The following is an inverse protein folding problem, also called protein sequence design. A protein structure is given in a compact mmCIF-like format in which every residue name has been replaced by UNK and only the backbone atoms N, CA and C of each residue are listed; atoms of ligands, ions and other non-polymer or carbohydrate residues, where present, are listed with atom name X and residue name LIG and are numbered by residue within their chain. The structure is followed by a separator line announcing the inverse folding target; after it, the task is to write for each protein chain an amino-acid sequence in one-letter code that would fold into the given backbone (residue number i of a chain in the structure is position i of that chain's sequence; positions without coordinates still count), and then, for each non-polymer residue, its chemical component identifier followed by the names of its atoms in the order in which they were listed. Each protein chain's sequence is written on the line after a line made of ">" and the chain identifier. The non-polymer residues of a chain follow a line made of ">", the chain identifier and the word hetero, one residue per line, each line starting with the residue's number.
data_IF_696143998925
#
_entry.id   IF_696143998925
#
_cell.length_a   1.000
_cell.length_b   1.000
_cell.length_c   1.000
_cell.angle_alpha   90.00
_cell.angle_beta   90.00
_cell.angle_gamma   90.00
#
_symmetry.space_group_name_H-M   'P 1'
#
loop_
_entity.id
_entity.type
_entity.pdbx_description
1 polymer ?
#
# COMPACT_ATOMS: atom_id res chain seq x y z
N UNK A 1 -5.38 -23.43 14.03
CA UNK A 1 -6.14 -21.85 14.01
C UNK A 1 -5.11 -20.81 13.24
N UNK A 2 -5.82 -20.61 11.80
CA UNK A 2 -4.81 -19.79 11.45
C UNK A 2 -5.24 -18.26 11.54
N UNK A 3 -3.78 -17.84 11.69
CA UNK A 3 -3.64 -16.41 11.90
C UNK A 3 -3.39 -15.95 10.78
N UNK A 4 -4.07 -14.40 10.47
CA UNK A 4 -3.76 -13.61 9.04
C UNK A 4 -2.79 -12.47 9.44
N UNK A 5 -2.31 -12.51 10.71
CA UNK A 5 -1.46 -10.92 11.22
C UNK A 5 -0.55 -10.92 10.64
N UNK A 6 -0.06 -9.85 9.94
CA UNK A 6 1.27 -9.49 9.34
C UNK A 6 2.27 -9.25 9.77
N UNK A 7 3.66 -10.04 10.29
CA UNK A 7 4.54 -9.77 10.89
C UNK A 7 4.90 -8.29 10.57
N UNK A 8 5.79 -7.33 11.54
CA UNK A 8 6.27 -6.50 11.14
C UNK A 8 7.64 -6.71 10.48
N UNK A 9 7.94 -6.43 8.82
CA UNK A 9 9.16 -6.73 8.73
C UNK A 9 9.24 -5.63 6.92
N UNK A 10 10.01 -6.01 6.37
CA UNK A 10 10.42 -5.59 4.69
C UNK A 10 9.45 -6.38 3.56
N UNK A 11 8.77 -5.54 2.96
CA UNK A 11 8.07 -6.90 1.79
C UNK A 11 7.66 -5.46 0.51
N UNK A 12 7.91 -6.18 -0.08
CA UNK A 12 6.99 -5.62 -1.58
C UNK A 12 6.17 -6.19 -1.85
N UNK A 13 5.26 -4.83 -2.37
CA UNK A 13 3.96 -4.97 -2.06
C UNK A 13 2.98 -5.34 -3.49
N UNK A 14 3.05 -6.65 -4.19
CA UNK A 14 2.37 -6.81 -5.51
C UNK A 14 1.01 -6.67 -6.11
N UNK A 15 0.68 -5.72 -6.96
CA UNK A 15 -0.22 -5.74 -6.85
C UNK A 15 -0.87 -7.00 -7.96
N UNK A 16 -1.96 -7.61 -7.62
CA UNK A 16 -2.74 -8.96 -8.39
C UNK A 16 -3.13 -8.94 -9.38
N UNK A 17 -3.83 -7.68 -9.70
CA UNK A 17 -4.13 -7.22 -11.70
C UNK A 17 -3.22 -7.22 -12.48
N UNK A 18 -1.94 -6.26 -11.76
CA UNK A 18 -0.78 -6.45 -12.99
C UNK A 18 0.38 -6.67 -12.77
N UNK A 19 0.48 -7.85 -11.84
CA UNK A 19 1.73 -8.36 -11.47
C UNK A 19 3.03 -7.25 -10.85
N UNK A 20 2.87 -5.97 -10.84
CA UNK A 20 3.78 -4.64 -10.78
C UNK A 20 3.59 -4.24 -9.07
N UNK A 21 4.91 -3.80 -9.03
CA UNK A 21 5.18 -3.40 -7.27
C UNK A 21 4.85 -1.83 -7.29
N UNK A 22 4.38 -1.69 -6.16
CA UNK A 22 3.75 -0.47 -5.18
C UNK A 22 5.12 0.45 -4.81
N UNK A 23 5.33 1.16 -5.28
CA UNK A 23 6.71 2.16 -5.78
C UNK A 23 6.46 3.82 -5.42
N UNK A 24 7.04 4.39 -4.97
CA UNK A 24 7.27 5.99 -5.31
C UNK A 24 7.43 6.72 -6.76
N UNK A 25 7.09 7.41 -7.38
CA UNK A 25 7.40 8.07 -8.16
C UNK A 25 8.86 8.28 -8.34
N UNK A 26 9.65 7.91 -9.20
CA UNK A 26 10.97 8.29 -9.45
C UNK A 26 12.33 8.14 -8.18
N UNK A 27 11.49 6.77 -7.68
CA UNK A 27 12.37 7.06 -6.54
C UNK A 27 12.25 8.28 -5.61
N UNK A 28 11.40 8.85 -5.57
CA UNK A 28 11.60 10.42 -4.97
C UNK A 28 11.53 10.21 -3.06
N UNK A 29 12.25 11.09 -2.62
CA UNK A 29 12.51 11.20 -1.04
C UNK A 29 11.71 12.13 -0.75
N UNK A 30 10.76 13.24 -1.38
CA UNK A 30 10.53 14.18 -0.70
C UNK A 30 8.82 13.73 -0.48
N UNK A 31 8.32 14.43 0.64
CA UNK A 31 7.04 14.21 1.23
C UNK A 31 6.07 15.09 -0.24
N UNK A 32 4.81 14.20 -0.57
CA UNK A 32 3.77 14.63 -1.43
C UNK A 32 4.07 13.94 -2.46
N UNK A 33 5.62 13.09 -2.73
CA UNK A 33 5.75 12.40 -3.80
C UNK A 33 4.50 11.52 -3.89
N UNK A 34 3.96 11.53 -5.56
CA UNK A 34 2.92 10.04 -5.92
C UNK A 34 3.60 8.64 -5.83
N UNK A 35 2.34 8.09 -5.41
CA UNK A 35 2.72 6.20 -5.51
C UNK A 35 2.28 6.05 -6.64
N UNK A 36 2.94 4.74 -7.39
CA UNK A 36 2.00 4.54 -8.74
C UNK A 36 2.65 2.30 -8.21
N UNK A 37 2.48 2.09 -9.53
CA UNK A 37 2.91 0.86 -9.39
C UNK A 37 4.10 0.73 -10.78
N UNK A 38 5.33 0.04 -10.45
CA UNK A 38 6.43 -0.19 -11.42
C UNK A 38 6.54 -1.27 -11.20
N UNK A 39 7.50 -1.86 -13.01
CA UNK A 39 8.43 -2.85 -12.65
C UNK A 39 9.36 -3.82 -11.63
N UNK A 40 9.28 -4.70 -10.84
CA UNK A 40 10.69 -4.82 -10.26
C UNK A 40 11.91 -4.91 -10.21
N UNK A 41 12.41 -3.65 -10.02
CA UNK A 41 13.61 -2.99 -10.20
C UNK A 41 14.63 -3.68 -9.63
N UNK A 42 14.07 -4.17 -7.97
CA UNK A 42 15.41 -4.57 -7.12
C UNK A 42 15.42 -3.41 -6.06
N UNK A 43 15.02 -1.99 -7.04
CA UNK A 43 15.11 -0.55 -5.32
C UNK A 43 14.38 -0.69 -4.63
N UNK A 44 15.13 0.27 -3.57
CA UNK A 44 14.13 0.38 -2.04
C UNK A 44 13.19 1.47 -2.09
N UNK A 45 12.83 2.09 -3.46
CA UNK A 45 11.35 2.66 -3.40
C UNK A 45 10.22 1.84 -3.93
N UNK A 46 10.71 0.66 -3.74
CA UNK A 46 9.55 -0.37 -3.81
C UNK A 46 9.16 -1.53 -2.47
N UNK A 47 10.51 -1.29 -1.51
CA UNK A 47 10.61 -2.02 -0.61
C UNK A 47 9.69 -1.26 0.90
N UNK A 48 8.98 -2.02 1.95
CA UNK A 48 7.84 -1.22 2.26
C UNK A 48 8.13 -2.02 3.43
N UNK A 49 8.75 -1.38 4.45
CA UNK A 49 8.73 -1.79 6.28
C UNK A 49 7.24 -1.35 6.72
N UNK A 50 6.57 -2.58 7.10
CA UNK A 50 5.51 -2.81 7.59
C UNK A 50 5.46 -2.51 9.19
N UNK A 51 5.04 -2.02 9.76
CA UNK A 51 4.67 -2.18 11.21
C UNK A 51 3.45 -1.82 11.90
N UNK A 52 3.01 -2.92 12.45
CA UNK A 52 1.61 -2.60 13.69
C UNK A 52 1.84 -1.47 13.74
N UNK A 53 0.32 -0.55 13.99
CA UNK A 53 0.30 0.21 15.19
C UNK A 53 -0.10 -0.12 16.27
N UNK A 54 -0.67 -1.30 16.36
CA UNK A 54 -0.54 -1.96 18.18
C UNK A 54 -0.05 -3.23 18.06
N UNK A 55 0.88 -3.55 18.59
CA UNK A 55 0.95 -5.15 18.61
C UNK A 55 -0.37 -6.00 18.33
N UNK A 56 0.03 -6.86 17.27
CA UNK A 56 -1.31 -7.97 16.93
C UNK A 56 -2.50 -7.79 16.59
N UNK A 57 -2.34 -6.26 15.94
CA UNK A 57 -3.78 -5.47 15.51
C UNK A 57 -3.46 -5.67 14.03
N UNK A 58 -4.53 -5.28 13.27
CA UNK A 58 -4.66 -5.56 11.82
C UNK A 58 -4.39 -3.93 11.16
N UNK A 59 -4.09 -3.06 11.73
CA UNK A 59 -3.76 -1.44 11.64
C UNK A 59 -2.29 -1.63 11.11
N UNK A 60 -1.91 -1.09 10.50
CA UNK A 60 -0.17 -1.14 9.94
C UNK A 60 0.29 0.41 9.12
N UNK A 61 1.29 0.85 9.37
CA UNK A 61 2.00 1.65 9.00
C UNK A 61 2.86 0.79 7.58
N UNK A 62 3.31 1.77 6.48
CA UNK A 62 4.04 1.40 5.71
C UNK A 62 5.37 2.35 5.25
N UNK A 63 6.08 2.40 5.90
CA UNK A 63 7.02 2.92 5.57
C UNK A 63 8.22 2.63 4.43
N UNK A 64 8.51 3.96 3.13
CA UNK A 64 9.06 3.56 2.11
C UNK A 64 10.54 3.19 2.44
N UNK A 65 11.35 2.18 2.52
CA UNK A 65 12.55 2.04 2.52
C UNK A 65 13.87 3.28 2.10
N UNK A 66 13.33 3.55 1.48
CA UNK A 66 14.39 4.91 0.37
C UNK A 66 14.27 5.91 1.21
N UNK A 67 13.00 6.38 1.15
CA UNK A 67 13.30 8.32 1.79
C UNK A 67 12.52 8.00 3.29
N UNK A 68 11.95 6.81 3.81
CA UNK A 68 11.45 6.68 5.01
C UNK A 68 10.35 7.78 5.68
N UNK A 69 9.61 7.98 4.25
CA UNK A 69 8.56 8.08 4.24
C UNK A 69 7.36 7.13 4.56
N UNK A 70 5.68 7.50 4.99
CA UNK A 70 4.91 6.45 4.88
C UNK A 70 3.73 6.95 3.61
N UNK A 71 3.43 5.64 3.70
CA UNK A 71 2.23 5.94 2.87
C UNK A 71 0.78 6.00 2.90
N UNK A 72 0.47 7.42 2.59
CA UNK A 72 -0.37 8.17 3.16
C UNK A 72 -1.21 9.21 2.06
N UNK A 73 -2.84 9.09 2.44
CA UNK A 73 -3.57 9.12 1.49
C UNK A 73 -3.55 11.02 1.98
N UNK A 74 -3.94 11.54 0.41
CA UNK A 74 -3.63 13.06 0.16
C UNK A 74 -4.31 13.90 0.84
N UNK A 75 -4.08 14.84 1.80
CA UNK A 75 -5.26 15.25 2.27
C UNK A 75 -6.10 14.91 3.22
N UNK A 76 -6.00 13.55 3.71
CA UNK A 76 -6.82 12.73 4.16
C UNK A 76 -7.90 12.51 4.12
N UNK A 77 -7.99 12.41 2.73
CA UNK A 77 -9.18 13.18 2.36
C UNK A 77 -10.63 11.80 1.55
N UNK A 78 -11.82 11.17 2.29
CA UNK A 78 -12.50 10.10 2.22
C UNK A 78 -12.63 9.82 0.58
N UNK A 79 -12.93 10.65 0.23
CA UNK A 79 -13.07 10.88 -1.24
C UNK A 79 -12.61 9.60 -2.54
N UNK A 80 -13.57 8.72 -3.59
CA UNK A 80 -12.97 8.21 -4.67
C UNK A 80 -11.98 8.74 -5.54
N UNK A 81 -10.71 8.23 -5.74
CA UNK A 81 -9.95 8.55 -6.48
C UNK A 81 -9.14 9.84 -6.21
N UNK A 82 -8.76 9.59 -4.93
CA UNK A 82 -8.11 10.57 -3.89
C UNK A 82 -6.65 10.06 -4.35
N UNK A 83 -5.41 10.15 -4.55
CA UNK A 83 -4.35 9.93 -5.14
C UNK A 83 -2.92 9.46 -3.79
N UNK A 84 -2.83 8.50 -3.63
CA UNK A 84 -1.62 7.82 -2.38
C UNK A 84 -0.31 8.47 -2.77
N UNK A 85 0.09 9.38 -1.99
CA UNK A 85 1.27 9.84 -1.85
C UNK A 85 2.65 9.02 -0.32
N UNK A 86 3.40 9.77 0.21
CA UNK A 86 4.28 9.86 0.79
C UNK A 86 4.13 10.71 1.71
N UNK A 87 3.95 10.31 2.92
CA UNK A 87 4.73 12.03 3.72
C UNK A 87 4.92 11.54 5.09
N UNK A 88 6.26 12.90 5.67
CA UNK A 88 6.51 12.07 6.85
C UNK A 88 5.55 11.69 7.60
N UNK A 89 5.98 10.90 8.46
CA UNK A 89 5.65 10.24 9.48
C UNK A 89 4.59 11.32 10.59
N UNK A 90 3.42 11.05 10.96
CA UNK A 90 2.79 11.73 11.72
C UNK A 90 1.63 11.19 12.25
N UNK A 91 0.80 11.28 13.49
CA UNK A 91 -0.37 10.85 14.03
C UNK A 91 -1.11 10.68 13.62
N UNK A 92 -1.80 10.68 12.23
CA UNK A 92 -3.07 10.72 11.76
C UNK A 92 -3.11 9.72 10.69
N UNK A 93 -4.65 9.33 10.83
CA UNK A 93 -5.22 7.94 10.51
C UNK A 93 -4.66 8.12 8.68
N UNK A 94 -4.44 8.96 8.19
CA UNK A 94 -4.19 9.10 6.99
C UNK A 94 -2.87 8.14 6.61
N UNK A 95 -2.15 7.79 6.97
CA UNK A 95 -0.66 6.84 7.14
C UNK A 95 -1.55 5.50 7.97
N UNK A 96 -2.79 4.85 8.26
CA UNK A 96 -2.85 3.82 8.89
C UNK A 96 -3.71 3.16 8.00
N UNK A 97 -3.21 1.68 7.93
CA UNK A 97 -3.79 1.08 6.50
C UNK A 97 -4.30 -0.46 7.16
N UNK A 98 -6.02 -0.60 7.12
CA UNK A 98 -6.28 -2.25 7.41
C UNK A 98 -5.89 -2.88 6.49
N UNK A 99 -5.28 -3.87 6.85
CA UNK A 99 -4.61 -5.04 6.00
C UNK A 99 -5.79 -6.53 6.05
N UNK A 100 -6.98 -6.48 5.48
CA UNK A 100 -7.69 -7.87 5.29
C UNK A 100 -7.11 -9.00 4.38
N UNK A 101 -7.01 -10.21 4.98
CA UNK A 101 -6.64 -10.97 4.21
C UNK A 101 -7.77 -11.08 3.03
N UNK A 102 -7.45 -12.00 1.80
CA UNK A 102 -8.29 -12.38 0.64
C UNK A 102 -8.40 -13.83 1.42
N UNK A 103 -9.46 -14.44 1.41
CA UNK A 103 -9.66 -15.76 1.85
C UNK A 103 -9.75 -16.83 0.97
N UNK A 104 -10.07 -16.37 -0.20
CA UNK A 104 -9.32 -17.39 -1.23
C UNK A 104 -8.21 -17.78 -2.05
N UNK A 105 -7.07 -16.35 -1.56
CA UNK A 105 -5.81 -16.52 -1.96
C UNK A 105 -4.89 -16.25 -0.63
N UNK A 106 -4.10 -17.10 -0.44
CA UNK A 106 -3.20 -17.13 0.35
C UNK A 106 -1.84 -16.11 0.38
N UNK A 107 -2.01 -15.22 1.49
CA UNK A 107 -0.53 -13.95 1.07
C UNK A 107 -1.52 -12.72 0.38
N UNK A 108 -2.46 -12.19 -0.33
CA UNK A 108 -2.90 -11.44 -0.62
C UNK A 108 -4.13 -10.67 -0.02
N UNK A 109 -3.99 -9.36 0.27
CA UNK A 109 -4.74 -9.04 1.38
C UNK A 109 -5.09 -7.24 0.30
N UNK A 110 -6.09 -6.86 1.08
CA UNK A 110 -6.88 -5.59 0.80
C UNK A 110 -6.01 -4.79 1.81
N UNK A 111 -5.71 -3.50 1.21
CA UNK A 111 -5.05 -2.61 2.07
C UNK A 111 -6.15 -1.21 2.20
N UNK A 112 -7.06 -1.37 3.02
CA UNK A 112 -8.16 -0.09 3.41
C UNK A 112 -7.61 1.12 4.26
N UNK A 113 -8.10 2.08 3.77
CA UNK A 113 -7.46 3.44 4.60
C UNK A 113 -8.52 3.31 5.70
N UNK A 114 -7.88 3.79 6.64
CA UNK A 114 -8.16 3.84 8.08
C UNK A 114 -9.61 4.90 8.11
N UNK A 115 -9.72 6.51 7.20
CA UNK A 115 -9.34 7.21 7.53
C UNK A 115 -11.14 7.15 6.14
N UNK A 116 -10.58 6.22 5.07
CA UNK A 116 -11.93 6.48 4.15
C UNK A 116 -12.62 4.98 4.05
N UNK A 117 -12.17 4.05 4.74
CA UNK A 117 -12.67 2.67 4.65
C UNK A 117 -12.49 2.30 2.92
N UNK A 118 -11.49 2.95 1.87
CA UNK A 118 -11.46 2.40 0.52
C UNK A 118 -10.43 1.85 0.71
N UNK A 119 -10.42 0.61 0.24
CA UNK A 119 -9.22 -0.15 -0.24
C UNK A 119 -7.58 1.02 -1.50
N UNK A 120 -6.89 0.71 -1.06
CA UNK A 120 -5.77 0.73 -2.52
C UNK A 120 -5.93 0.15 -3.62
N UNK A 121 -6.12 0.72 -4.86
CA UNK A 121 -6.61 0.46 -5.84
C UNK A 121 -5.65 1.43 -7.28
N UNK A 122 -5.11 0.43 -8.13
CA UNK A 122 -4.42 0.63 -9.02
C UNK A 122 -5.50 1.40 -9.76
N UNK A 123 -5.37 2.68 -10.50
CA UNK A 123 -6.32 3.40 -11.58
C UNK A 123 -6.60 2.50 -12.93
N UNK A 124 -8.00 2.90 -13.10
CA UNK A 124 -8.26 2.33 -13.84
C UNK A 124 -8.25 0.53 -14.15
N UNK A 125 -7.50 0.04 -13.24
CA UNK A 125 -6.79 -1.44 -12.88
C UNK A 125 -6.21 -1.43 -14.34
N UNK A 126 -5.24 -0.59 -14.54
CA UNK A 126 -4.36 -0.22 -15.55
C UNK A 126 -3.33 -1.77 -14.96
N UNK A 127 -2.79 -2.35 -16.14
CA UNK A 127 -1.37 -3.24 -16.25
C UNK A 127 -0.13 -2.60 -16.42
N UNK A 128 0.02 -1.18 -16.78
CA UNK A 128 1.05 -0.32 -17.32
C UNK A 128 2.27 -0.13 -16.28
N UNK A 129 3.28 -0.25 -16.14
CA UNK A 129 4.22 0.62 -15.48
C UNK A 129 3.87 2.35 -14.90
N UNK A 130 3.97 2.61 -14.25
CA UNK A 130 3.54 3.93 -13.91
C UNK A 130 2.02 4.42 -13.86
N UNK A 131 1.45 3.65 -13.90
CA UNK A 131 -0.05 4.16 -13.23
C UNK A 131 0.01 4.39 -12.01
N UNK A 132 -0.82 5.24 -11.61
CA UNK A 132 -0.98 5.74 -10.62
C UNK A 132 -1.63 5.06 -9.30
N UNK A 133 -1.81 5.37 -8.16
CA UNK A 133 -2.17 4.70 -7.16
C UNK A 133 -3.46 5.31 -6.35
N UNK A 134 -4.45 5.32 -6.37
CA UNK A 134 -5.24 6.07 -5.19
C UNK A 134 -5.89 5.38 -4.92
N UNK A 135 -7.14 5.68 -3.62
CA UNK A 135 -8.29 4.83 -2.99
C UNK A 135 -9.12 4.51 -3.95
N UNK A 136 -10.52 3.80 -4.10
CA UNK A 136 -11.47 3.30 -4.73
C UNK A 136 -12.42 2.48 -4.07
N UNK A 137 -13.67 2.92 -3.78
CA UNK A 137 -14.46 2.17 -3.18
C UNK A 137 -14.46 0.20 -3.34
N UNK A 138 -14.76 -0.29 -2.76
CA UNK A 138 -14.48 -2.18 -2.80
C UNK A 138 -15.57 -2.39 -3.88
N UNK A 139 -14.96 -2.93 -5.19
CA UNK A 139 -14.74 -3.12 -6.25
C UNK A 139 -15.00 -4.72 -6.11
N UNK A 140 -14.23 -5.51 -5.30
CA UNK A 140 -14.03 -6.56 -4.95
C UNK A 140 -13.43 -6.98 -6.43
N UNK A 141 -12.35 -6.33 -6.80
CA UNK A 141 -11.44 -6.44 -8.17
C UNK A 141 -10.13 -6.86 -7.80
N UNK A 142 -9.33 -7.35 -9.09
CA UNK A 142 -7.80 -7.49 -8.70
C UNK A 142 -7.32 -6.46 -8.43
N UNK A 143 -7.16 -5.49 -9.32
CA UNK A 143 -6.42 -4.16 -8.97
C UNK A 143 -6.49 -3.63 -7.56
N UNK A 144 -7.58 -3.95 -6.35
CA UNK A 144 -7.16 -3.80 -4.86
C UNK A 144 -6.97 -4.42 -4.63
N UNK A 145 -5.87 -5.97 -4.86
CA UNK A 145 -5.84 -7.23 -4.18
C UNK A 145 -4.31 -7.16 -4.36
N UNK A 146 -3.18 -7.38 -2.99
CA UNK A 146 -2.17 -7.14 -3.24
C UNK A 146 -1.52 -8.91 -2.64
N UNK A 147 -0.19 -8.73 -3.16
CA UNK A 147 0.47 -9.82 -2.40
C UNK A 147 1.31 -9.14 -1.75
N UNK A 148 0.97 -9.53 -0.73
CA UNK A 148 2.82 -9.21 0.56
C UNK A 148 3.67 -10.11 1.02
N UNK A 149 5.24 -9.87 0.02
CA UNK A 149 6.27 -10.51 -0.42
C UNK A 149 7.02 -10.14 0.25
N UNK A 150 7.45 -10.93 1.59
CA UNK A 150 8.22 -10.51 2.66
C UNK A 150 10.14 -11.17 2.56
N UNK A 151 10.83 -10.02 2.32
CA UNK A 151 11.76 -9.99 2.05
C UNK A 151 12.94 -9.89 3.84
N UNK A 152 14.06 -10.40 3.16
CA UNK A 152 14.71 -10.68 4.49
C UNK A 152 14.46 -11.99 5.43
#
# INVERSE_FOLDING_TARGET
>A
MTDHVIADGLYRVRNVGSGLLLEVADGSRRSGAKVQQGEDSGSDAQLWRLTAVHPGGALHHFENVASGKRLDVTGASPDNGTLIQQWSANAFGAQEWLLEHYLDAPGTYTLTSFISGKPLTVRDAATTAGAPVHQWEDTDSPSQWWLLERQG
#
